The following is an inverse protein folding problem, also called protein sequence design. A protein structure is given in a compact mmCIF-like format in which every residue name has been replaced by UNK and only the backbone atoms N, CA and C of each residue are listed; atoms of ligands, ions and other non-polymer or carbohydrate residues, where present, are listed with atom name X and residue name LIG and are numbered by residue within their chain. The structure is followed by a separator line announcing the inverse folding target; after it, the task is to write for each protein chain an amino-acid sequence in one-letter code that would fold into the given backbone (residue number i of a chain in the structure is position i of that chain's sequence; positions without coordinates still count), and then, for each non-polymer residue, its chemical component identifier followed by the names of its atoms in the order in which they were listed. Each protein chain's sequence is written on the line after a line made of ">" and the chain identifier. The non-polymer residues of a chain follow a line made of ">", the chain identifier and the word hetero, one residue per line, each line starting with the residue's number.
data_IF_293928478338
#
_entry.id   IF_293928478338
#
_cell.length_a   1.000
_cell.length_b   1.000
_cell.length_c   1.000
_cell.angle_alpha   90.00
_cell.angle_beta   90.00
_cell.angle_gamma   90.00
#
_symmetry.space_group_name_H-M   'P 1'
#
loop_
_entity.id
_entity.type
_entity.pdbx_description
1 polymer ?
#
# COMPACT_ATOMS: atom_id res chain seq x y z
N UNK A 1 -22.92 44.33 1.24
CA UNK A 1 -24.06 43.47 1.06
C UNK A 1 -24.90 43.11 1.96
N UNK A 2 -26.10 43.22 1.60
CA UNK A 2 -27.76 43.59 2.63
C UNK A 2 -28.03 42.09 2.67
N UNK A 3 -27.62 41.39 3.27
CA UNK A 3 -28.28 40.22 3.79
C UNK A 3 -29.03 40.59 5.16
N UNK A 4 -30.64 39.71 5.06
CA UNK A 4 -31.26 39.67 5.80
C UNK A 4 -30.84 38.64 7.07
N UNK A 5 -30.18 39.97 8.79
CA UNK A 5 -29.68 39.48 9.52
C UNK A 5 -30.17 38.80 10.60
N UNK A 6 -31.72 38.04 10.51
CA UNK A 6 -32.02 37.83 11.39
C UNK A 6 -32.22 35.93 11.90
N UNK A 7 -31.73 35.25 10.75
CA UNK A 7 -32.49 33.89 10.89
C UNK A 7 -31.02 33.04 10.51
N UNK A 8 -31.32 32.41 12.05
CA UNK A 8 -29.38 31.18 12.16
C UNK A 8 -30.11 29.71 11.66
N UNK A 9 -30.51 29.12 10.89
CA UNK A 9 -30.87 27.95 10.64
C UNK A 9 -30.01 26.89 11.60
N UNK A 10 -29.04 27.13 11.74
CA UNK A 10 -27.72 26.23 12.28
C UNK A 10 -27.53 27.45 13.54
N UNK A 11 -27.91 25.87 15.05
CA UNK A 11 -26.97 26.37 16.13
C UNK A 11 -25.58 26.23 16.28
N UNK A 12 -24.84 27.20 16.54
CA UNK A 12 -23.96 27.01 16.85
C UNK A 12 -23.18 26.94 17.66
N UNK A 13 -22.45 26.06 17.82
CA UNK A 13 -21.55 25.13 19.36
C UNK A 13 -20.20 25.82 19.03
N UNK A 14 -20.16 26.89 19.90
CA UNK A 14 -18.72 27.10 20.12
C UNK A 14 -17.01 26.21 20.10
N UNK A 15 -17.74 24.66 20.83
CA UNK A 15 -16.81 23.65 20.90
C UNK A 15 -16.42 23.25 19.89
N UNK A 16 -17.96 23.11 18.91
CA UNK A 16 -17.42 22.27 17.40
C UNK A 16 -16.96 23.04 16.72
N UNK A 17 -17.03 24.88 16.68
CA UNK A 17 -16.65 25.84 15.70
C UNK A 17 -14.68 25.80 16.27
N UNK A 18 -14.43 25.38 17.52
CA UNK A 18 -13.43 25.78 17.81
C UNK A 18 -12.81 24.16 17.67
N UNK A 19 -12.97 22.90 17.94
CA UNK A 19 -12.85 22.08 17.01
C UNK A 19 -12.70 21.85 15.56
N UNK A 20 -13.10 22.49 14.53
CA UNK A 20 -13.20 23.04 13.18
C UNK A 20 -12.23 23.71 12.63
N UNK A 21 -11.96 24.94 13.95
CA UNK A 21 -11.01 25.94 13.50
C UNK A 21 -9.27 24.70 14.04
N UNK A 22 -9.37 24.12 15.04
CA UNK A 22 -8.30 23.57 15.06
C UNK A 22 -7.82 22.41 13.69
N UNK A 23 -8.78 21.59 13.21
CA UNK A 23 -8.03 20.72 12.48
C UNK A 23 -7.88 21.55 10.97
N UNK A 24 -8.74 22.86 11.03
CA UNK A 24 -7.84 23.42 9.77
C UNK A 24 -6.87 24.24 9.88
N UNK A 25 -6.49 24.50 11.02
CA UNK A 25 -5.64 25.03 11.38
C UNK A 25 -4.04 24.51 11.73
N UNK A 26 -4.37 22.89 11.68
CA UNK A 26 -2.92 22.45 12.07
C UNK A 26 -1.84 22.64 11.25
N UNK A 27 -1.52 22.67 10.18
CA UNK A 27 -0.26 23.06 9.60
C UNK A 27 0.22 24.20 10.22
N UNK A 28 -0.23 24.85 10.81
CA UNK A 28 0.02 26.23 11.31
C UNK A 28 0.76 25.80 12.55
N UNK A 29 0.55 24.78 13.27
CA UNK A 29 0.96 24.61 14.75
C UNK A 29 1.77 22.88 14.51
N UNK A 30 1.61 23.03 13.38
CA UNK A 30 2.39 21.61 13.29
C UNK A 30 3.94 21.68 13.45
N UNK A 31 4.30 20.41 14.33
CA UNK A 31 6.16 20.85 14.51
C UNK A 31 6.74 19.65 14.26
N UNK A 32 7.61 19.41 13.80
CA UNK A 32 8.88 18.04 13.96
C UNK A 32 9.15 17.56 15.01
N UNK A 33 8.64 16.62 15.50
CA UNK A 33 9.24 16.24 17.20
C UNK A 33 9.70 14.65 16.68
N UNK A 34 10.82 14.10 17.14
CA UNK A 34 11.00 12.66 17.11
C UNK A 34 9.79 11.74 16.89
N UNK A 35 8.71 11.79 17.50
CA UNK A 35 8.11 10.63 17.45
C UNK A 35 7.02 11.02 15.64
N UNK A 36 6.77 12.66 15.46
CA UNK A 36 5.70 12.59 14.13
C UNK A 36 6.99 12.53 12.70
N UNK A 37 8.45 13.08 12.98
CA UNK A 37 9.16 13.13 12.13
C UNK A 37 9.34 11.22 11.62
N UNK A 38 9.63 10.43 12.85
CA UNK A 38 9.70 9.21 12.34
C UNK A 38 8.25 8.66 11.91
N UNK A 39 7.34 8.65 12.39
CA UNK A 39 5.98 8.63 11.83
C UNK A 39 5.93 8.78 10.20
N UNK A 40 6.32 10.32 9.58
CA UNK A 40 6.11 10.88 8.53
C UNK A 40 6.81 10.00 7.65
N UNK A 41 8.47 9.80 8.55
CA UNK A 41 9.61 8.64 7.42
C UNK A 41 9.27 7.52 7.30
N UNK A 42 8.14 6.82 8.27
CA UNK A 42 7.74 5.04 8.01
C UNK A 42 6.67 5.17 7.07
N UNK A 43 5.50 6.13 6.90
CA UNK A 43 4.46 6.48 6.07
C UNK A 43 4.57 7.10 4.61
N UNK A 44 5.20 7.95 4.70
CA UNK A 44 5.69 8.67 3.15
C UNK A 44 6.75 8.43 2.82
N UNK A 45 7.84 7.79 3.13
CA UNK A 45 9.25 6.90 2.49
C UNK A 45 8.85 5.67 2.52
N UNK A 46 9.38 4.83 3.87
CA UNK A 46 9.29 3.27 3.83
C UNK A 46 8.36 2.68 3.52
N UNK A 47 7.19 2.42 3.33
CA UNK A 47 5.58 2.17 3.26
C UNK A 47 5.86 1.63 2.25
N UNK A 48 5.93 3.27 1.06
CA UNK A 48 5.66 3.25 -0.07
C UNK A 48 6.62 2.82 -1.09
N UNK A 49 7.77 3.03 -0.71
CA UNK A 49 9.57 2.44 -1.33
C UNK A 49 8.73 1.08 -1.30
N UNK A 50 8.90 0.10 0.17
CA UNK A 50 8.49 -1.75 0.09
C UNK A 50 7.79 -1.67 -0.74
N UNK A 51 6.42 -1.36 -0.75
CA UNK A 51 5.30 -1.62 -1.75
C UNK A 51 5.41 -1.69 -3.28
N UNK A 52 6.49 -0.12 -3.94
CA UNK A 52 6.80 -0.43 -5.13
C UNK A 52 7.99 -1.44 -5.45
N UNK A 53 9.09 -1.59 -4.38
CA UNK A 53 10.00 -2.84 -4.36
C UNK A 53 9.00 -4.11 -4.59
N UNK A 54 8.22 -4.14 -3.89
CA UNK A 54 7.19 -5.79 -3.97
C UNK A 54 7.16 -5.79 -5.33
N UNK A 55 6.02 -5.02 -5.92
CA UNK A 55 4.95 -4.91 -6.72
C UNK A 55 6.29 -4.74 -8.35
N UNK A 56 7.08 -3.67 -7.99
CA UNK A 56 8.24 -4.41 -9.00
C UNK A 56 8.84 -5.12 -9.22
N UNK A 57 9.26 -6.33 -7.79
CA UNK A 57 9.57 -7.60 -8.34
C UNK A 57 8.84 -8.77 -8.94
N UNK A 58 7.66 -8.36 -8.30
CA UNK A 58 6.39 -9.44 -8.89
C UNK A 58 6.00 -9.14 -10.15
N UNK A 59 5.93 -7.88 -10.73
CA UNK A 59 5.36 -7.12 -11.97
C UNK A 59 5.97 -7.93 -12.91
N UNK A 60 4.95 -8.86 -13.63
CA UNK A 60 4.94 -9.61 -14.85
C UNK A 60 5.25 -10.75 -14.82
N UNK A 61 5.85 -11.02 -13.58
CA UNK A 61 6.43 -12.42 -13.03
C UNK A 61 5.24 -13.49 -13.06
N UNK A 62 4.23 -13.44 -13.06
CA UNK A 62 3.30 -14.36 -12.99
C UNK A 62 2.38 -14.59 -14.01
N UNK A 63 2.07 -15.94 -14.69
CA UNK A 63 1.18 -16.04 -16.15
C UNK A 63 0.02 -17.11 -15.33
N UNK A 64 -1.54 -16.21 -14.73
CA UNK A 64 -2.29 -17.11 -14.27
C UNK A 64 -3.33 -17.48 -15.67
N UNK A 65 -3.15 -17.41 -16.57
CA UNK A 65 -4.03 -17.11 -17.41
C UNK A 65 -3.82 -18.33 -17.93
N UNK A 66 -5.39 -19.29 -18.44
CA UNK A 66 -5.51 -20.26 -18.58
C UNK A 66 -4.04 -21.24 -18.23
N UNK A 67 -3.76 -21.62 -17.23
CA UNK A 67 -2.71 -22.29 -16.33
C UNK A 67 -3.35 -23.53 -16.83
N UNK A 68 -3.02 -24.67 -16.84
CA UNK A 68 -2.80 -25.65 -16.67
C UNK A 68 -1.97 -26.32 -15.62
N UNK A 69 -2.85 -27.44 -15.16
CA UNK A 69 -2.13 -28.45 -13.60
C UNK A 69 -1.01 -28.69 -13.87
N UNK A 70 -0.26 -28.32 -14.87
CA UNK A 70 1.22 -28.76 -14.88
C UNK A 70 2.20 -27.71 -15.67
N UNK A 71 1.52 -26.78 -16.30
CA UNK A 71 1.93 -25.53 -16.74
C UNK A 71 2.73 -24.60 -15.39
N UNK A 72 3.95 -23.96 -15.90
CA UNK A 72 4.94 -23.26 -15.17
C UNK A 72 4.26 -21.55 -15.31
N UNK A 73 3.63 -21.26 -13.70
CA UNK A 73 2.91 -20.24 -13.68
C UNK A 73 3.92 -18.89 -13.90
N UNK A 74 4.71 -19.13 -12.98
CA UNK A 74 6.42 -18.11 -13.44
C UNK A 74 6.33 -18.05 -15.02
N UNK A 75 7.22 -16.97 -15.02
CA UNK A 75 6.96 -16.10 -16.53
C UNK A 75 8.84 -16.75 -16.84
N UNK A 76 9.70 -16.41 -15.69
CA UNK A 76 11.61 -16.33 -15.58
C UNK A 76 11.82 -17.15 -14.43
N UNK A 77 12.64 -17.62 -14.18
CA UNK A 77 13.74 -18.38 -13.68
C UNK A 77 13.55 -19.71 -13.23
N UNK A 78 14.11 -20.34 -12.31
CA UNK A 78 13.60 -21.83 -12.08
C UNK A 78 12.32 -22.14 -12.27
N UNK A 79 11.36 -21.31 -11.84
CA UNK A 79 10.11 -22.06 -11.77
C UNK A 79 9.25 -21.42 -12.87
N UNK A 80 10.12 -21.38 -13.93
CA UNK A 80 9.83 -21.28 -15.81
C UNK A 80 9.43 -22.67 -15.94
N UNK A 81 10.56 -23.38 -15.77
CA UNK A 81 10.20 -25.32 -15.99
C UNK A 81 8.66 -25.94 -15.49
N UNK A 82 8.41 -26.31 -16.14
CA UNK A 82 7.23 -27.68 -15.57
C UNK A 82 7.36 -28.28 -14.49
N UNK A 83 6.32 -28.06 -13.47
CA UNK A 83 6.32 -28.33 -12.51
C UNK A 83 6.85 -30.15 -12.24
N UNK A 84 6.38 -30.60 -12.81
CA UNK A 84 6.80 -32.43 -13.53
C UNK A 84 8.35 -32.66 -13.87
N UNK A 85 8.82 -31.32 -14.74
CA UNK A 85 10.44 -31.83 -14.83
C UNK A 85 11.20 -31.30 -13.80
N UNK A 86 10.51 -30.24 -13.32
CA UNK A 86 11.69 -29.99 -12.31
C UNK A 86 12.18 -30.92 -10.93
N UNK A 87 10.57 -31.94 -10.78
CA UNK A 87 10.41 -33.16 -9.48
C UNK A 87 11.32 -34.09 -9.93
N UNK A 88 11.24 -34.63 -11.11
CA UNK A 88 11.81 -35.44 -12.20
C UNK A 88 13.69 -35.04 -12.06
N UNK A 89 13.54 -34.11 -12.40
CA UNK A 89 15.46 -33.65 -12.13
C UNK A 89 15.70 -33.18 -10.71
N UNK A 90 14.69 -33.51 -9.44
CA UNK A 90 15.44 -33.67 -8.25
C UNK A 90 15.07 -34.92 -7.53
N UNK A 91 14.74 -35.93 -8.22
CA UNK A 91 14.53 -37.36 -7.66
C UNK A 91 15.91 -37.70 -7.81
N UNK A 92 16.80 -38.37 -7.15
CA UNK A 92 17.98 -38.48 -6.76
C UNK A 92 17.87 -39.86 -7.81
N UNK A 93 19.08 -39.80 -8.54
CA UNK A 93 19.22 -40.51 -9.19
C UNK A 93 19.17 -42.27 -8.74
N UNK A 94 17.91 -43.48 -9.00
CA UNK A 94 17.84 -44.32 -8.69
C UNK A 94 18.99 -45.25 -8.57
N UNK A 95 20.08 -45.24 -7.64
CA UNK A 95 21.14 -45.72 -8.46
C UNK A 95 20.65 -47.34 -8.14
N UNK A 96 20.85 -48.16 -9.35
CA UNK A 96 21.19 -49.42 -9.71
C UNK A 96 22.76 -49.97 -9.36
#
# INVERSE_FOLDING_TARGET
>A
MGGSGGYQPVKIDPGVEAFAYMRENVWRHFRFTNRTAGLAAVWGVLVPSLVYLVCNQQDLKWDLTAARRDDPIARWGKYAQRPSERAAAAAPAEDE
#
